data_IF_908597474633
#
_entry.id   IF_908597474633
#
_cell.length_a   1.000
_cell.length_b   1.000
_cell.length_c   1.000
_cell.angle_alpha   90.00
_cell.angle_beta   90.00
_cell.angle_gamma   90.00
#
_symmetry.space_group_name_H-M   'P 1'
#
loop_
_entity.id
_entity.type
_entity.pdbx_description
1 polymer ?
#
# COMPACT_ATOMS: atom_id res chain seq x y z
N UNK A 1 30.54 -22.32 6.08
CA UNK A 1 28.88 -22.36 6.14
C UNK A 1 28.16 -20.83 7.00
N UNK A 2 28.07 -20.02 6.39
CA UNK A 2 27.55 -18.48 7.22
C UNK A 2 26.16 -18.55 6.55
N UNK A 3 25.36 -19.18 7.40
CA UNK A 3 23.71 -19.25 7.65
C UNK A 3 23.21 -17.90 7.10
N UNK A 4 22.68 -17.32 6.27
CA UNK A 4 21.66 -15.82 5.78
C UNK A 4 20.89 -15.43 7.15
N UNK A 5 21.26 -14.24 7.47
CA UNK A 5 20.44 -13.74 8.71
C UNK A 5 18.53 -14.06 8.69
N UNK A 6 17.99 -14.56 9.60
CA UNK A 6 16.75 -14.65 9.47
C UNK A 6 15.95 -12.98 8.87
N UNK A 7 15.48 -13.23 7.81
CA UNK A 7 14.32 -12.24 7.49
C UNK A 7 13.70 -11.56 8.42
N UNK A 8 13.31 -10.26 8.83
CA UNK A 8 12.48 -9.61 9.51
C UNK A 8 11.15 -10.46 9.47
N UNK A 9 9.76 -10.16 9.82
CA UNK A 9 8.85 -10.18 9.91
C UNK A 9 8.20 -9.55 8.63
N UNK A 10 8.11 -10.26 7.57
CA UNK A 10 7.87 -9.14 6.82
C UNK A 10 6.91 -8.06 7.36
N UNK A 11 7.68 -6.52 6.68
CA UNK A 11 6.48 -5.60 7.44
C UNK A 11 5.59 -5.39 6.40
N UNK A 12 4.44 -5.95 6.50
CA UNK A 12 2.67 -5.61 5.43
C UNK A 12 2.72 -4.41 5.25
N UNK A 13 3.52 -3.87 4.31
CA UNK A 13 2.75 -2.63 3.58
C UNK A 13 1.69 -2.49 2.77
N UNK A 14 0.76 -2.10 3.35
CA UNK A 14 -0.70 -2.05 2.51
C UNK A 14 -0.68 -1.04 1.24
N UNK A 15 -0.32 -1.21 0.23
CA UNK A 15 -0.46 0.20 -0.87
C UNK A 15 -2.07 -0.07 -1.38
N UNK A 16 -2.28 1.10 -1.81
CA UNK A 16 -3.52 1.76 -1.45
C UNK A 16 -3.63 2.39 -3.26
N UNK A 17 -4.01 1.62 -4.55
CA UNK A 17 -4.23 2.26 -5.60
C UNK A 17 -4.95 2.82 -5.40
N UNK A 18 -5.16 4.24 -6.21
CA UNK A 18 -6.54 5.01 -6.79
C UNK A 18 -6.97 4.43 -8.02
N UNK A 19 -7.78 4.04 -8.17
CA UNK A 19 -8.35 3.60 -9.50
C UNK A 19 -8.71 4.80 -10.66
N UNK A 20 -8.81 5.93 -9.82
CA UNK A 20 -9.40 7.03 -10.85
C UNK A 20 -8.07 7.80 -11.42
N UNK A 21 -7.14 8.26 -10.81
CA UNK A 21 -5.87 8.10 -11.31
C UNK A 21 -4.52 7.30 -10.90
N UNK A 22 -4.71 6.30 -10.62
CA UNK A 22 -3.45 5.06 -10.91
C UNK A 22 -2.76 5.58 -9.99
N UNK A 23 -2.99 6.87 -8.72
CA UNK A 23 -1.79 6.81 -7.74
C UNK A 23 -2.01 5.59 -6.58
N UNK A 24 -0.64 5.43 -6.05
CA UNK A 24 -0.23 4.38 -4.64
C UNK A 24 -0.47 5.68 -3.83
N UNK A 25 -0.64 5.14 -2.88
CA UNK A 25 -0.01 5.30 -1.52
C UNK A 25 0.24 4.50 -0.54
N UNK A 26 1.14 3.75 0.35
CA UNK A 26 1.69 3.33 1.36
C UNK A 26 1.09 3.70 2.65
N UNK A 27 0.16 3.35 3.20
CA UNK A 27 -0.51 3.52 4.78
C UNK A 27 -1.18 2.32 5.03
N UNK A 28 -1.07 2.05 5.98
CA UNK A 28 -1.84 0.68 7.20
C UNK A 28 -3.18 0.93 7.20
N UNK A 29 -3.59 2.14 7.02
CA UNK A 29 -5.44 2.25 6.45
C UNK A 29 -5.49 2.70 5.31
N UNK A 30 -6.59 2.95 4.76
CA UNK A 30 -7.20 3.11 3.53
C UNK A 30 -7.30 4.99 3.92
N UNK A 31 -6.55 5.91 2.82
CA UNK A 31 -6.61 7.29 3.18
C UNK A 31 -8.02 7.58 2.59
N UNK A 32 -8.75 9.12 3.62
CA UNK A 32 -10.31 9.34 3.12
C UNK A 32 -10.30 9.46 1.73
N UNK A 33 -8.81 10.70 1.80
CA UNK A 33 -9.17 11.40 0.10
C UNK A 33 -7.63 10.98 -0.63
N UNK A 34 -7.82 10.60 -1.96
CA UNK A 34 -6.42 10.68 -2.90
C UNK A 34 -5.76 12.38 -2.65
N UNK A 35 -4.48 12.18 -2.29
CA UNK A 35 -3.75 13.28 -2.33
C UNK A 35 -3.29 13.94 -3.71
N UNK A 36 -3.08 12.58 -4.57
CA UNK A 36 -3.25 13.43 -6.12
C UNK A 36 -4.25 13.60 -6.74
N UNK A 37 -5.62 13.41 -6.95
CA UNK A 37 -6.40 13.94 -7.34
C UNK A 37 -7.39 14.30 -6.46
N UNK A 38 -7.86 13.85 -5.40
CA UNK A 38 -9.04 14.16 -4.38
C UNK A 38 -10.06 13.14 -4.50
N UNK A 39 -9.96 12.00 -5.06
CA UNK A 39 -10.59 10.97 -5.14
C UNK A 39 -11.36 10.54 -3.54
N UNK A 40 -12.41 9.69 -3.69
CA UNK A 40 -13.05 9.23 -2.33
C UNK A 40 -12.19 7.94 -1.66
N UNK A 41 -12.07 7.53 -0.42
CA UNK A 41 -11.75 6.32 -0.06
C UNK A 41 -12.06 5.25 -0.63
N UNK A 42 -13.25 4.95 -1.15
CA UNK A 42 -14.02 3.93 -2.03
C UNK A 42 -13.51 3.46 -3.32
N UNK A 43 -12.90 4.58 -4.01
CA UNK A 43 -12.00 4.56 -5.20
C UNK A 43 -10.70 3.92 -5.13
N UNK A 44 -9.77 3.69 -3.84
CA UNK A 44 -8.92 2.84 -3.58
C UNK A 44 -9.06 1.64 -3.25
N UNK A 45 -8.10 0.75 -3.91
CA UNK A 45 -7.64 -0.53 -3.56
C UNK A 45 -6.80 -1.02 -3.33
N UNK A 46 -6.90 -1.87 -2.62
CA UNK A 46 -5.59 -2.31 -1.34
C UNK A 46 -4.80 -3.58 -2.31
N UNK A 47 -3.78 -3.37 -2.66
CA UNK A 47 -2.79 -4.41 -3.43
C UNK A 47 -1.98 -5.02 -2.15
N UNK A 48 -2.08 -6.37 -1.62
CA UNK A 48 -1.39 -6.67 -1.65
C UNK A 48 -0.46 -7.38 -1.97
N UNK A 49 0.87 -6.95 -1.99
CA UNK A 49 2.17 -7.44 -2.74
C UNK A 49 2.36 -8.81 -1.61
N UNK A 50 2.82 -9.83 -1.93
CA UNK A 50 3.35 -11.12 -1.21
C UNK A 50 4.87 -10.92 -1.96
#
# INVERSE_FOLDING_TARGET
>A
MSEPPPKPPGRKHYYWQCQKCDHIVVSKTAPEKCIACGAEQKDFVLLEHD
#
